data_IF_230946015792
#
_entry.id   IF_230946015792
#
_cell.length_a   1.000
_cell.length_b   1.000
_cell.length_c   1.000
_cell.angle_alpha   90.00
_cell.angle_beta   90.00
_cell.angle_gamma   90.00
#
_symmetry.space_group_name_H-M   'P 1'
#
loop_
_entity.id
_entity.type
_entity.pdbx_description
1 polymer ?
#
# COMPACT_ATOMS: atom_id res chain seq x y z
N UNK A 1 21.77 -22.38 -0.47
CA UNK A 1 20.92 -22.41 -1.93
C UNK A 1 20.14 -20.89 -1.41
N UNK A 2 20.11 -20.10 -2.29
CA UNK A 2 19.36 -19.18 -1.92
C UNK A 2 17.96 -19.59 -2.92
N UNK A 3 16.33 -19.74 -2.31
CA UNK A 3 15.28 -19.91 -2.84
C UNK A 3 14.82 -18.86 -3.28
N UNK A 4 14.30 -18.99 -4.52
CA UNK A 4 13.24 -18.41 -5.28
C UNK A 4 11.47 -18.24 -4.24
N UNK A 5 10.95 -16.70 -3.51
CA UNK A 5 9.57 -17.09 -3.19
C UNK A 5 8.60 -17.65 -3.54
N UNK A 6 8.29 -18.48 -2.96
CA UNK A 6 7.18 -19.61 -3.62
C UNK A 6 5.77 -19.25 -3.36
N UNK A 7 4.66 -19.24 -4.24
CA UNK A 7 3.14 -18.98 -3.98
C UNK A 7 2.93 -20.10 -3.15
N UNK A 8 1.70 -19.71 -2.45
CA UNK A 8 1.11 -20.57 -1.23
C UNK A 8 0.24 -21.72 -1.84
N UNK A 9 -0.35 -21.12 -2.88
CA UNK A 9 -1.42 -22.54 -3.88
C UNK A 9 -0.50 -23.35 -4.76
N UNK A 10 0.28 -22.98 -5.23
CA UNK A 10 1.36 -23.81 -6.04
C UNK A 10 2.80 -23.09 -6.18
N UNK A 11 3.37 -24.11 -5.50
CA UNK A 11 5.10 -23.89 -5.40
C UNK A 11 5.77 -23.71 -6.63
N UNK A 12 4.83 -23.96 -7.69
CA UNK A 12 5.82 -23.78 -9.34
C UNK A 12 5.36 -22.49 -10.39
N UNK A 13 4.31 -21.70 -9.37
CA UNK A 13 3.62 -20.49 -9.70
C UNK A 13 4.63 -19.22 -8.94
N UNK A 14 4.56 -18.19 -9.52
CA UNK A 14 5.00 -17.28 -9.07
C UNK A 14 4.21 -16.20 -7.93
N UNK A 15 5.13 -16.30 -7.01
CA UNK A 15 4.28 -14.94 -6.12
C UNK A 15 3.11 -13.82 -7.11
N UNK A 16 2.29 -13.79 -5.82
CA UNK A 16 1.32 -12.30 -6.65
C UNK A 16 1.83 -11.23 -6.07
N UNK A 17 2.87 -10.27 -7.08
CA UNK A 17 3.22 -9.09 -6.98
C UNK A 17 2.33 -8.10 -6.47
N UNK A 18 2.74 -7.33 -5.49
CA UNK A 18 2.40 -6.15 -5.26
C UNK A 18 1.86 -4.80 -6.29
N UNK A 19 0.72 -4.85 -6.17
CA UNK A 19 0.26 -3.30 -6.81
C UNK A 19 -0.18 -2.96 -6.07
N UNK A 20 -0.71 -1.51 -6.74
CA UNK A 20 -1.43 -0.51 -5.50
C UNK A 20 -2.91 -0.29 -5.48
N UNK A 21 -3.37 -1.44 -6.37
CA UNK A 21 -5.01 -1.93 -5.91
C UNK A 21 -4.95 -3.12 -5.12
N UNK A 22 -4.20 -4.33 -5.44
CA UNK A 22 -4.36 -5.54 -4.76
C UNK A 22 -3.61 -5.30 -2.96
N UNK A 23 -3.00 -3.97 -2.72
CA UNK A 23 -2.97 -3.99 -1.36
C UNK A 23 -3.57 -2.97 -1.03
N UNK A 24 -5.07 -2.10 -1.52
CA UNK A 24 -5.94 -1.88 -0.93
C UNK A 24 -6.94 -3.03 -0.83
N UNK A 25 -7.15 -3.45 -1.71
CA UNK A 25 -7.95 -5.03 -1.46
C UNK A 25 -7.91 -5.94 -0.02
N UNK A 26 -6.37 -6.12 0.16
CA UNK A 26 -5.68 -6.52 0.89
C UNK A 26 -5.94 -6.30 2.50
N UNK A 27 -5.92 -4.41 2.45
CA UNK A 27 -6.29 -3.70 3.94
C UNK A 27 -7.48 -4.06 4.12
N UNK A 28 -8.57 -4.14 3.38
CA UNK A 28 -9.82 -3.69 3.13
C UNK A 28 -10.26 -5.57 3.94
N UNK A 29 -9.43 -6.61 2.88
CA UNK A 29 -10.11 -7.89 3.91
C UNK A 29 -9.54 -8.24 5.23
N UNK A 30 -8.07 -7.67 5.76
CA UNK A 30 -7.76 -8.30 6.71
C UNK A 30 -7.79 -6.68 7.98
N UNK A 31 -7.85 -5.89 7.40
CA UNK A 31 -8.53 -4.99 8.96
C UNK A 31 -7.05 -4.65 9.49
N UNK A 32 -6.01 -4.67 8.23
CA UNK A 32 -4.68 -3.85 8.78
C UNK A 32 -4.75 -2.47 9.59
N UNK A 33 -4.06 -1.93 10.70
CA UNK A 33 -4.09 -0.64 11.08
C UNK A 33 -2.25 0.47 10.35
N UNK A 34 -1.86 -0.63 10.11
CA UNK A 34 -0.08 -0.11 9.66
C UNK A 34 -0.30 -0.72 8.69
N UNK A 35 0.46 0.46 7.53
CA UNK A 35 0.78 -0.18 6.27
C UNK A 35 2.37 0.70 6.18
N UNK A 36 3.51 -0.40 5.50
CA UNK A 36 4.49 0.31 5.33
C UNK A 36 4.45 -0.43 3.86
N UNK A 37 4.97 1.25 2.69
CA UNK A 37 4.29 0.86 1.44
C UNK A 37 5.78 1.98 0.72
N UNK A 38 6.35 1.11 -0.38
CA UNK A 38 6.77 2.39 -1.36
C UNK A 38 6.02 4.00 -1.55
N UNK A 39 6.44 5.08 -1.71
CA UNK A 39 5.72 6.08 -2.03
C UNK A 39 5.19 6.13 -3.23
N UNK A 40 5.77 5.28 -4.71
CA UNK A 40 4.67 5.26 -5.25
C UNK A 40 3.44 5.23 -5.50
N UNK A 41 3.29 4.41 -5.06
CA UNK A 41 1.87 3.80 -4.29
C UNK A 41 0.71 5.02 -3.82
N UNK A 42 1.61 5.41 -2.85
CA UNK A 42 1.18 7.39 -2.02
C UNK A 42 0.49 8.09 -3.36
N UNK A 43 1.11 7.90 -4.32
CA UNK A 43 0.98 9.23 -4.98
C UNK A 43 0.24 8.88 -5.61
N UNK A 44 0.00 7.34 -6.61
CA UNK A 44 -0.96 6.90 -7.02
C UNK A 44 -2.03 6.81 -6.60
N UNK A 45 -2.35 6.97 -5.13
CA UNK A 45 -3.71 6.55 -4.04
C UNK A 45 -4.20 7.94 -3.80
N UNK A 46 -3.35 8.57 -3.50
CA UNK A 46 -3.63 10.48 -3.32
C UNK A 46 -4.73 10.79 -4.78
N UNK A 47 -4.51 10.26 -5.79
CA UNK A 47 -5.55 11.24 -6.98
C UNK A 47 -7.28 10.27 -6.92
N UNK A 48 -6.95 8.98 -6.46
CA UNK A 48 -8.29 8.05 -6.25
C UNK A 48 -9.24 8.49 -4.54
N UNK A 49 -10.43 8.80 -4.73
CA UNK A 49 -10.78 8.87 -3.28
C UNK A 49 -11.38 7.85 -2.85
N UNK A 50 -11.79 6.39 -3.76
CA UNK A 50 -11.86 5.07 -3.16
C UNK A 50 -10.87 4.64 -2.31
N UNK A 51 -9.56 4.90 -2.86
CA UNK A 51 -8.11 4.74 -1.81
C UNK A 51 -8.19 5.39 -0.85
N UNK A 52 -8.58 6.66 -0.99
CA UNK A 52 -8.31 7.63 0.33
C UNK A 52 -9.27 7.02 0.91
N UNK A 53 -10.67 6.85 0.88
CA UNK A 53 -11.32 6.03 2.11
C UNK A 53 -10.93 4.84 2.84
N UNK A 54 -9.87 4.17 2.27
CA UNK A 54 -9.84 3.14 2.64
C UNK A 54 -7.97 3.32 3.68
N UNK A 55 -7.78 4.43 3.05
CA UNK A 55 -6.24 4.80 3.77
C UNK A 55 -6.68 5.47 5.39
N UNK A 56 -7.97 6.03 5.15
CA UNK A 56 -8.28 6.85 6.62
C UNK A 56 -8.62 5.87 7.34
N UNK A 57 -8.64 4.12 6.83
CA UNK A 57 -8.72 3.15 8.20
C UNK A 57 -7.56 2.99 8.75
N UNK A 58 -6.51 3.44 8.48
CA UNK A 58 -5.08 2.97 8.90
C UNK A 58 -4.61 3.95 9.99
N UNK A 59 -4.44 3.13 11.02
CA UNK A 59 -4.03 4.42 12.23
C UNK A 59 -2.00 5.20 12.07
N UNK A 60 -1.44 4.26 10.81
CA UNK A 60 -0.09 4.60 10.41
C UNK A 60 0.03 4.43 8.94
N UNK A 61 0.28 5.16 8.10
CA UNK A 61 0.93 5.07 6.91
C UNK A 61 2.43 5.17 6.92
N UNK A 62 3.78 4.37 6.73
CA UNK A 62 5.32 4.79 6.77
C UNK A 62 5.20 4.28 5.13
N UNK A 63 6.61 4.89 4.97
CA UNK A 63 7.41 4.26 3.10
C UNK A 63 8.36 4.54 3.39
N UNK A 64 9.38 3.81 2.23
CA UNK A 64 10.34 3.58 2.16
C UNK A 64 10.96 3.43 0.73
N UNK A 65 12.31 3.56 0.51
CA UNK A 65 12.48 3.42 -1.08
C UNK A 65 12.41 4.46 -1.74
N UNK A 66 12.24 5.58 -1.02
CA UNK A 66 12.47 7.08 -2.20
C UNK A 66 11.94 7.81 -0.92
N UNK A 67 11.98 9.51 -1.63
CA UNK A 67 11.15 10.42 -0.87
C UNK A 67 9.53 10.59 -1.28
N UNK A 68 8.55 11.62 -0.43
CA UNK A 68 7.27 11.88 -0.88
C UNK A 68 7.29 13.16 -0.64
N UNK A 69 6.77 14.12 -1.75
CA UNK A 69 6.85 15.42 -1.28
C UNK A 69 5.85 15.33 0.05
N UNK A 70 6.32 16.31 0.22
CA UNK A 70 5.68 17.44 1.77
C UNK A 70 4.32 17.81 1.21
N UNK A 71 4.20 18.27 -0.30
CA UNK A 71 2.87 18.50 -0.53
C UNK A 71 1.97 17.93 -0.60
N UNK A 72 2.36 16.11 -1.10
CA UNK A 72 1.41 15.48 -0.96
C UNK A 72 0.59 14.46 0.48
N UNK A 73 1.95 14.53 1.26
CA UNK A 73 2.01 14.43 2.43
C UNK A 73 0.51 15.39 3.20
N UNK A 74 0.66 16.62 3.21
CA UNK A 74 -0.34 17.62 3.62
C UNK A 74 -1.69 17.31 2.98
N UNK A 75 -1.75 17.00 1.60
CA UNK A 75 -2.93 16.61 0.86
C UNK A 75 -3.52 15.48 1.37
N UNK A 76 -3.05 14.57 2.12
CA UNK A 76 -3.38 12.96 2.56
C UNK A 76 -4.19 13.37 4.04
N UNK A 77 -3.14 13.90 4.80
CA UNK A 77 -3.55 14.71 6.48
C UNK A 77 -4.67 15.43 6.07
N UNK A 78 -5.27 16.62 5.32
CA UNK A 78 -5.95 17.33 4.94
C UNK A 78 -7.27 16.85 4.76
N UNK A 79 -7.00 15.47 4.29
CA UNK A 79 -8.34 14.33 3.77
C UNK A 79 -8.52 13.65 4.72
N UNK A 80 -7.84 13.34 5.83
CA UNK A 80 -7.90 13.05 7.30
C UNK A 80 -7.69 11.16 6.99
N UNK A 81 -6.57 11.00 6.71
CA UNK A 81 -5.50 10.31 6.08
C UNK A 81 -4.38 10.31 7.17
#
# INVERSE_FOLDING_TARGET
SIYAPTSFHDPNASPVIPTSENILDCLRKTGTEILLVVPSFIEQWASSPEAIETLKTLRCIAYSGGPLSQKLGDILVSAGV
#
